data_IF_985149398296
#
_entry.id   IF_985149398296
#
_cell.length_a   1.000
_cell.length_b   1.000
_cell.length_c   1.000
_cell.angle_alpha   90.00
_cell.angle_beta   90.00
_cell.angle_gamma   90.00
#
_symmetry.space_group_name_H-M   'P 1'
#
loop_
_entity.id
_entity.type
_entity.pdbx_description
1 polymer ?
#
# COMPACT_ATOMS: atom_id res chain seq x y z
N UNK A 1 3.18 3.82 14.45
CA UNK A 1 3.28 3.81 12.39
C UNK A 1 3.27 2.25 12.66
N UNK A 2 2.87 1.68 11.96
CA UNK A 2 3.02 0.54 11.20
C UNK A 2 3.79 0.77 9.19
N UNK A 3 4.53 -0.27 8.88
CA UNK A 3 5.70 0.09 7.49
C UNK A 3 6.04 -1.29 6.83
N UNK A 4 5.76 -1.11 6.13
CA UNK A 4 6.03 -2.50 5.39
C UNK A 4 7.18 -2.13 3.62
N UNK A 5 8.20 -3.38 3.40
CA UNK A 5 8.81 -2.76 2.36
C UNK A 5 8.45 -4.44 1.64
N UNK A 6 8.50 -4.47 0.18
CA UNK A 6 8.48 -5.66 -0.42
C UNK A 6 8.72 -5.30 -1.48
N UNK A 7 9.14 -6.55 -2.07
CA UNK A 7 9.06 -6.04 -4.04
C UNK A 7 8.07 -7.16 -4.85
N UNK A 8 7.95 -6.77 -5.78
CA UNK A 8 6.59 -7.20 -6.47
C UNK A 8 7.64 -6.76 -8.34
N UNK A 9 7.12 -7.97 -9.02
CA UNK A 9 7.11 -8.64 -10.37
C UNK A 9 7.01 -7.72 -11.27
N UNK A 10 6.08 -7.05 -11.27
CA UNK A 10 5.65 -5.80 -12.20
C UNK A 10 6.08 -4.18 -11.59
N UNK A 11 6.00 -3.52 -13.32
CA UNK A 11 6.59 -2.61 -13.11
C UNK A 11 6.24 -1.06 -12.11
N UNK A 12 6.95 0.09 -11.51
CA UNK A 12 6.34 0.32 -10.48
C UNK A 12 4.59 1.27 -11.35
N UNK A 13 5.11 1.60 -12.47
CA UNK A 13 3.41 2.31 -13.06
C UNK A 13 2.57 0.88 -12.96
N UNK A 14 2.48 -0.26 -13.49
CA UNK A 14 1.66 -1.23 -12.87
C UNK A 14 1.57 -1.33 -11.41
N UNK A 15 2.07 -1.43 -10.61
CA UNK A 15 2.00 -1.52 -9.40
C UNK A 15 1.01 -0.20 -8.90
N UNK A 16 1.53 1.09 -9.70
CA UNK A 16 0.70 1.98 -8.86
C UNK A 16 -0.87 2.45 -9.14
N UNK A 17 -0.97 1.33 -10.75
CA UNK A 17 -2.51 1.45 -10.98
C UNK A 17 -3.27 0.31 -10.43
N UNK A 18 -2.94 -0.85 -10.04
CA UNK A 18 -3.38 -1.92 -9.24
C UNK A 18 -3.67 -1.01 -7.48
N UNK A 19 -2.66 0.08 -7.19
CA UNK A 19 -2.98 0.36 -5.50
C UNK A 19 -4.00 1.47 -5.86
N UNK A 20 -3.85 2.29 -7.34
CA UNK A 20 -5.29 3.47 -7.25
C UNK A 20 -6.83 2.45 -7.51
N UNK A 21 -6.40 0.97 -8.34
CA UNK A 21 -7.83 0.45 -8.51
C UNK A 21 -8.41 0.09 -7.19
N UNK A 22 -8.00 -0.84 -6.65
CA UNK A 22 -7.90 -1.39 -5.19
C UNK A 22 -8.42 -0.27 -4.06
N UNK A 23 -8.28 1.10 -4.53
CA UNK A 23 -8.03 1.90 -3.42
C UNK A 23 -9.84 3.22 -3.94
N UNK A 24 -9.67 2.72 -5.05
CA UNK A 24 -10.76 3.78 -5.90
C UNK A 24 -12.24 3.12 -5.99
N UNK A 25 -12.09 1.58 -6.12
CA UNK A 25 -13.15 1.13 -7.63
C UNK A 25 -13.38 -0.45 -6.32
N UNK A 26 -12.65 -0.74 -5.45
CA UNK A 26 -12.70 -1.34 -4.46
C UNK A 26 -13.47 -1.51 -3.19
N UNK A 27 -14.68 -1.18 -3.01
CA UNK A 27 -15.28 -0.74 -1.86
C UNK A 27 -14.15 -0.31 -0.66
N UNK A 28 -13.50 0.18 -0.67
CA UNK A 28 -12.95 0.85 0.34
C UNK A 28 -13.12 1.91 1.02
N UNK A 29 -13.48 2.67 0.30
CA UNK A 29 -13.94 4.12 0.42
C UNK A 29 -12.85 4.65 0.85
N UNK A 30 -11.77 4.77 0.29
CA UNK A 30 -10.83 5.57 0.47
C UNK A 30 -10.10 7.11 -0.90
N UNK A 31 -9.62 8.10 -0.37
CA UNK A 31 -9.28 8.71 -1.03
C UNK A 31 -7.73 8.41 -1.79
N UNK A 32 -7.38 8.83 -2.68
CA UNK A 32 -6.40 9.32 -3.27
C UNK A 32 -6.07 10.75 -3.21
N UNK A 33 -4.94 11.67 -2.39
CA UNK A 33 -5.32 12.73 -1.57
C UNK A 33 -4.21 13.40 -2.67
N UNK A 34 -3.15 12.89 -2.92
CA UNK A 34 -2.28 13.21 -3.94
C UNK A 34 -1.28 12.55 -4.76
N UNK A 35 -0.67 12.07 -5.73
CA UNK A 35 0.21 11.59 -6.47
C UNK A 35 1.30 12.06 -6.75
N UNK A 36 2.35 11.94 -6.39
CA UNK A 36 3.71 12.27 -7.32
C UNK A 36 4.17 11.35 -7.94
N UNK A 37 5.21 11.95 -9.62
CA UNK A 37 5.91 10.82 -10.15
C UNK A 37 7.07 11.73 -10.58
N UNK A 38 7.66 11.01 -10.73
CA UNK A 38 9.22 10.93 -11.64
C UNK A 38 9.89 9.81 -11.91
N UNK A 39 10.33 10.01 -13.69
CA UNK A 39 10.92 9.21 -14.10
C UNK A 39 12.48 9.87 -14.72
N UNK A 40 13.38 9.44 -14.73
CA UNK A 40 14.50 9.08 -15.01
C UNK A 40 14.87 8.12 -16.02
N UNK A 41 15.23 8.10 -17.02
CA UNK A 41 15.98 6.85 -18.12
C UNK A 41 14.79 5.93 -17.84
N UNK A 42 15.15 4.78 -17.61
CA UNK A 42 14.37 3.49 -16.97
C UNK A 42 14.06 3.57 -15.78
N UNK A 43 14.45 4.47 -14.76
CA UNK A 43 14.00 4.45 -13.29
C UNK A 43 12.87 5.13 -13.56
N UNK A 44 11.97 5.03 -12.66
CA UNK A 44 10.75 5.60 -12.36
C UNK A 44 10.45 5.47 -10.85
N UNK A 45 9.72 6.29 -10.02
CA UNK A 45 9.14 6.32 -9.02
C UNK A 45 7.88 7.11 -8.71
N UNK A 46 7.02 6.38 -8.03
CA UNK A 46 5.94 7.21 -7.81
C UNK A 46 5.36 6.97 -6.15
N UNK A 47 4.72 8.01 -5.40
CA UNK A 47 4.63 8.28 -4.05
C UNK A 47 2.85 8.64 -4.23
N UNK A 48 2.39 7.73 -3.63
CA UNK A 48 0.84 7.87 -3.39
C UNK A 48 0.53 8.25 -2.07
N UNK A 49 -0.05 9.09 -1.85
CA UNK A 49 -0.66 9.78 -0.42
C UNK A 49 -2.34 9.50 -0.76
N UNK A 50 -3.29 8.43 0.45
CA UNK A 50 -4.26 7.98 -0.05
C UNK A 50 -4.67 8.10 1.66
N UNK A 51 -5.90 8.74 1.70
CA UNK A 51 -6.40 7.94 3.08
C UNK A 51 -8.01 7.54 3.50
N UNK A 52 -8.46 7.04 4.56
CA UNK A 52 -9.76 7.30 4.27
C UNK A 52 -10.31 7.52 5.66
N UNK A 53 -11.78 8.18 5.84
CA UNK A 53 -12.25 8.31 7.03
C UNK A 53 -13.33 7.48 7.14
N UNK A 54 -13.31 7.10 8.10
CA UNK A 54 -14.00 5.73 9.51
C UNK A 54 -15.03 7.00 9.71
N UNK A 55 -16.46 7.11 9.87
CA UNK A 55 -17.02 7.78 10.01
C UNK A 55 -17.65 7.41 11.87
N UNK A 56 -17.55 6.35 11.91
CA UNK A 56 -17.76 5.70 13.73
C UNK A 56 -17.00 5.97 14.52
N UNK A 57 -15.51 5.95 14.16
CA UNK A 57 -14.30 6.22 15.35
C UNK A 57 -13.96 7.89 14.65
N UNK A 58 -14.56 8.75 14.05
CA UNK A 58 -14.54 10.20 13.51
C UNK A 58 -13.06 10.42 13.35
N UNK A 59 -12.21 9.40 12.51
CA UNK A 59 -10.88 9.41 12.68
C UNK A 59 -10.39 8.98 11.41
N UNK A 60 -9.07 9.38 10.66
CA UNK A 60 -8.87 9.29 9.48
C UNK A 60 -7.89 8.48 9.20
N UNK A 61 -7.36 7.58 8.73
CA UNK A 61 -6.32 6.78 8.44
C UNK A 61 -5.61 7.07 7.23
N UNK A 62 -4.12 7.64 7.47
CA UNK A 62 -3.36 7.77 6.43
C UNK A 62 -2.19 6.76 5.90
N UNK A 63 -1.90 6.71 4.32
CA UNK A 63 -1.06 5.20 4.15
C UNK A 63 -0.52 6.01 3.04
N UNK A 64 0.95 5.83 3.42
CA UNK A 64 1.55 6.41 1.93
C UNK A 64 2.38 5.55 1.29
N UNK A 65 2.28 4.82 -0.05
CA UNK A 65 3.42 4.60 -0.43
C UNK A 65 4.30 4.68 -1.86
N UNK A 66 5.26 4.40 -1.63
CA UNK A 66 6.53 4.54 -2.12
C UNK A 66 6.57 3.21 -3.02
N UNK A 67 6.79 3.88 -4.27
CA UNK A 67 6.94 2.75 -5.52
C UNK A 67 8.13 3.14 -6.23
N UNK A 68 8.97 2.20 -6.42
CA UNK A 68 10.76 2.56 -7.35
C UNK A 68 10.59 1.65 -7.57
N UNK A 69 11.76 0.97 -8.73
CA UNK A 69 12.39 0.57 -9.53
C UNK A 69 13.90 1.11 -10.00
N UNK A 70 14.51 1.50 -8.34
CA UNK A 70 15.97 1.67 -8.29
C UNK A 70 17.05 0.71 -8.14
N UNK A 71 16.33 -0.17 -6.97
CA UNK A 71 17.05 -1.51 -6.94
C UNK A 71 17.32 -2.68 -8.48
N UNK A 72 16.45 -2.29 -9.58
CA UNK A 72 16.19 -2.77 -10.25
C UNK A 72 15.29 -4.21 -10.49
N UNK A 73 14.16 -3.93 -9.78
CA UNK A 73 13.12 -4.17 -8.91
C UNK A 73 12.31 -3.33 -8.23
N UNK A 74 11.05 -3.59 -8.70
CA UNK A 74 10.01 -2.76 -8.34
C UNK A 74 9.66 -3.10 -6.72
N UNK A 75 10.61 -2.11 -5.91
CA UNK A 75 10.14 -2.06 -4.28
C UNK A 75 9.15 -0.89 -4.21
N UNK A 76 8.06 -1.79 -3.14
CA UNK A 76 6.94 -0.63 -2.24
C UNK A 76 7.46 -0.88 -1.27
N UNK A 77 7.30 0.80 -0.57
CA UNK A 77 7.19 0.52 0.52
C UNK A 77 6.19 1.44 1.37
N UNK A 78 5.28 1.19 2.01
CA UNK A 78 4.11 1.62 2.45
C UNK A 78 4.09 1.93 3.96
N UNK A 79 3.86 2.81 4.43
CA UNK A 79 3.51 3.38 5.40
C UNK A 79 2.12 4.43 5.84
N UNK A 80 1.84 3.54 7.42
CA UNK A 80 0.36 3.80 7.67
C UNK A 80 0.80 4.83 8.76
N UNK A 81 0.03 6.31 8.99
CA UNK A 81 0.11 7.12 10.03
C UNK A 81 -1.61 7.10 10.47
N UNK A 82 -1.84 8.17 10.75
CA UNK A 82 -2.63 9.06 11.45
C UNK A 82 -4.14 8.15 12.01
N UNK A 83 -3.75 7.11 12.61
CA UNK A 83 -5.45 6.23 13.07
C UNK A 83 -5.67 6.84 14.85
N UNK A 84 -6.23 7.40 15.04
CA UNK A 84 -6.76 7.69 16.74
C UNK A 84 -6.63 6.27 17.57
N UNK A 85 -7.02 4.91 16.97
CA UNK A 85 -6.22 3.89 17.38
C UNK A 85 -4.68 3.73 17.27
N UNK A 86 -4.18 3.84 18.31
CA UNK A 86 -3.32 4.03 18.83
C UNK A 86 -3.30 2.36 19.73
N UNK A 87 -1.87 1.85 19.39
CA UNK A 87 -1.02 1.02 19.75
C UNK A 87 -1.38 -0.62 19.49
N UNK A 88 -1.77 -1.22 18.79
CA UNK A 88 -1.63 -2.22 18.30
C UNK A 88 -1.65 -3.02 17.27
N UNK A 89 -0.52 -2.08 16.34
CA UNK A 89 0.01 -2.50 15.35
C UNK A 89 1.23 -3.66 15.21
N UNK A 90 0.59 -4.58 16.49
CA UNK A 90 2.07 -5.81 16.90
C UNK A 90 1.18 -6.52 16.01
N UNK A 91 1.86 -7.31 15.20
CA UNK A 91 1.42 -8.77 14.10
C UNK A 91 -0.04 -9.26 14.36
N UNK A 92 -0.84 -8.46 12.89
CA UNK A 92 -0.79 -9.78 11.67
C UNK A 92 -1.01 -9.00 10.66
N UNK A 93 -0.79 -9.27 9.41
CA UNK A 93 -1.06 -9.15 8.13
C UNK A 93 -1.96 -10.36 7.81
N UNK A 94 -2.34 -10.68 8.45
CA UNK A 94 -3.49 -11.65 8.54
C UNK A 94 -4.96 -11.39 9.04
N UNK A 95 -4.82 -10.76 9.86
CA UNK A 95 -6.02 -10.08 10.92
C UNK A 95 -6.50 -9.09 11.01
N UNK A 96 -7.27 -8.68 9.74
CA UNK A 96 -8.22 -7.71 9.80
C UNK A 96 -8.18 -6.69 9.14
N UNK A 97 -9.66 -5.75 8.03
CA UNK A 97 -9.63 -4.98 7.05
C UNK A 97 -9.30 -3.46 7.50
N UNK A 98 -7.58 -3.42 7.70
CA UNK A 98 -6.81 -2.29 7.92
C UNK A 98 -6.77 -1.83 6.37
N UNK A 99 -6.24 -0.65 6.50
CA UNK A 99 -6.82 0.38 4.83
C UNK A 99 -5.04 0.17 4.22
N UNK A 100 -4.09 -0.19 5.55
CA UNK A 100 -2.75 -0.70 4.84
C UNK A 100 -2.82 -2.20 4.32
N UNK A 101 -3.77 -2.84 4.55
CA UNK A 101 -3.20 -4.29 4.38
C UNK A 101 -4.08 -4.41 2.89
N UNK A 102 -4.68 -3.42 1.90
CA UNK A 102 -5.57 -3.49 0.92
C UNK A 102 -4.64 -2.94 -0.17
N UNK A 103 -3.15 -2.11 0.22
CA UNK A 103 -2.44 -1.43 -0.55
C UNK A 103 -1.48 -3.16 -1.38
N UNK A 104 -1.40 -3.96 0.32
CA UNK A 104 -0.55 -4.69 0.01
C UNK A 104 -1.24 -6.18 -0.29
N UNK A 105 -2.45 -6.18 0.11
CA UNK A 105 -3.38 -7.31 -1.10
C UNK A 105 -3.77 -7.00 -2.28
N UNK A 106 -3.49 -5.56 -2.75
CA UNK A 106 -3.47 -5.36 -4.19
C UNK A 106 -2.49 -6.21 -5.22
N UNK A 107 -1.26 -5.67 -4.18
CA UNK A 107 -0.18 -6.16 -4.83
C UNK A 107 0.28 -7.75 -4.82
N UNK A 108 -0.46 -8.29 -3.93
CA UNK A 108 -0.28 -9.89 -2.99
C UNK A 108 0.18 -10.57 -4.42
N UNK A 109 -0.62 -10.58 -5.90
CA UNK A 109 0.17 -11.70 -6.74
C UNK A 109 0.45 -11.86 -7.39
N UNK A 110 1.34 -10.29 -7.29
CA UNK A 110 3.09 -10.45 -7.49
C UNK A 110 4.34 -9.93 -7.07
N UNK A 111 4.23 -10.52 -5.61
CA UNK A 111 4.94 -10.53 -4.37
C UNK A 111 6.69 -11.11 -5.05
N UNK A 112 7.30 -10.92 -5.29
CA UNK A 112 8.75 -11.94 -5.27
C UNK A 112 9.17 -12.29 -3.80
N UNK A 113 9.08 -13.68 -3.65
CA UNK A 113 9.86 -14.20 -2.22
C UNK A 113 8.89 -14.04 -1.37
N UNK A 114 7.47 -14.23 -1.36
CA UNK A 114 6.84 -14.99 -0.48
C UNK A 114 6.11 -16.33 -0.49
N UNK A 115 6.85 -17.04 0.22
CA UNK A 115 6.28 -18.63 0.53
C UNK A 115 4.75 -18.32 0.70
N UNK A 116 3.95 -19.67 0.37
CA UNK A 116 2.26 -19.98 0.34
C UNK A 116 2.37 -20.12 2.19
N UNK A 117 1.53 -18.82 2.59
CA UNK A 117 1.33 -19.43 3.36
C UNK A 117 -1.01 -19.21 3.77
N UNK A 118 -1.62 -20.09 3.02
CA UNK A 118 -3.10 -20.33 2.71
C UNK A 118 -2.44 -21.57 3.95
N UNK A 119 -2.69 -21.07 5.42
CA UNK A 119 -3.47 -22.25 6.20
C UNK A 119 -4.74 -22.05 6.46
N UNK A 120 -5.59 -22.97 6.69
CA UNK A 120 -6.99 -23.43 6.37
C UNK A 120 -7.56 -22.77 7.42
#
# INVERSE_FOLDING_TARGET
>A
MSKETFQVSISPREARGLIENEILQRNISGTLVDSYSRQVGEYEMHVLIMEKYYMRSNNRASVTSTIDNFDGVTTVHVVAAGSSEGVFFRFDWGAGSNFANSVTRALAPHRIGGEDRFDF
#
